data_IF_674362587443
#
_entry.id   IF_674362587443
#
_cell.length_a   1.000
_cell.length_b   1.000
_cell.length_c   1.000
_cell.angle_alpha   90.00
_cell.angle_beta   90.00
_cell.angle_gamma   90.00
#
_symmetry.space_group_name_H-M   'P 1'
#
loop_
_entity.id
_entity.type
_entity.pdbx_description
1 polymer ?
#
# COMPACT_ATOMS: atom_id res chain seq x y z
N UNK A 1 -0.74 20.08 -12.40
CA UNK A 1 -0.48 18.96 -13.17
C UNK A 1 0.56 18.27 -13.07
N UNK A 2 -0.02 16.79 -12.09
CA UNK A 2 1.06 16.04 -10.88
C UNK A 2 2.11 15.64 -12.18
N UNK A 3 3.32 16.15 -12.98
CA UNK A 3 3.99 15.10 -13.86
C UNK A 3 4.43 14.54 -13.17
N UNK A 4 4.13 13.06 -13.50
CA UNK A 4 4.24 11.76 -13.24
C UNK A 4 5.18 11.01 -14.71
N UNK A 5 6.60 10.63 -14.10
CA UNK A 5 7.20 10.00 -15.10
C UNK A 5 6.33 8.83 -16.04
N UNK A 6 5.10 7.98 -15.57
CA UNK A 6 4.60 7.57 -16.52
C UNK A 6 3.95 7.90 -17.70
N UNK A 7 3.67 9.39 -17.23
CA UNK A 7 3.29 9.84 -19.04
C UNK A 7 4.34 10.43 -19.87
N UNK A 8 5.69 10.66 -19.44
CA UNK A 8 6.72 10.66 -20.11
C UNK A 8 7.45 9.39 -20.92
N UNK A 9 6.45 8.47 -21.13
CA UNK A 9 7.00 7.12 -21.64
C UNK A 9 5.48 6.58 -22.19
N UNK A 10 5.52 6.81 -23.34
CA UNK A 10 4.25 5.84 -24.36
C UNK A 10 3.03 5.88 -23.70
N UNK A 11 2.46 6.85 -22.84
CA UNK A 11 0.88 5.75 -22.41
C UNK A 11 0.17 7.50 -22.65
N UNK A 12 0.88 8.65 -23.04
CA UNK A 12 -0.39 9.64 -24.01
C UNK A 12 -1.21 9.04 -24.90
N UNK A 13 -2.18 9.52 -24.47
CA UNK A 13 -3.61 8.71 -25.31
C UNK A 13 -3.29 9.50 -27.08
N UNK A 14 -3.24 8.68 -28.22
CA UNK A 14 -3.00 9.21 -29.28
C UNK A 14 -4.02 9.03 -30.04
N UNK A 15 -4.93 7.73 -30.37
CA UNK A 15 -5.94 7.56 -30.99
C UNK A 15 -6.77 6.20 -30.07
N UNK A 16 -8.17 6.52 -30.73
CA UNK A 16 -9.54 6.03 -30.04
C UNK A 16 -9.89 5.72 -30.79
N UNK A 17 -10.64 4.14 -31.00
CA UNK A 17 -11.97 3.71 -31.84
C UNK A 17 -12.85 3.14 -31.24
N UNK A 18 -13.79 3.74 -30.48
CA UNK A 18 -15.29 3.08 -30.47
C UNK A 18 -15.88 2.29 -31.22
N UNK A 19 -15.87 1.97 -32.16
CA UNK A 19 -16.28 1.44 -33.23
C UNK A 19 -16.31 -0.19 -32.87
N UNK A 20 -14.63 -0.15 -33.21
CA UNK A 20 -13.73 -1.10 -33.36
C UNK A 20 -13.12 -1.57 -31.73
N UNK A 21 -13.41 -0.74 -30.62
CA UNK A 21 -13.10 -1.25 -29.41
C UNK A 21 -11.88 -0.76 -29.04
N UNK A 22 -11.25 -0.22 -29.51
CA UNK A 22 -9.45 -0.08 -28.99
C UNK A 22 -9.39 1.43 -28.64
N UNK A 23 -7.91 1.90 -27.59
CA UNK A 23 -7.32 2.83 -27.64
C UNK A 23 -6.02 2.28 -27.78
N UNK A 24 -4.77 3.59 -28.45
CA UNK A 24 -3.60 3.79 -28.77
C UNK A 24 -3.01 4.54 -28.00
N UNK A 25 -1.94 4.49 -27.35
CA UNK A 25 -0.82 5.26 -26.83
C UNK A 25 0.51 5.71 -27.69
N UNK A 26 0.84 6.82 -27.00
CA UNK A 26 1.95 7.60 -27.50
C UNK A 26 3.75 6.49 -27.64
N UNK A 27 3.28 5.12 -27.20
CA UNK A 27 4.38 4.41 -27.75
C UNK A 27 3.96 3.11 -28.16
N UNK A 28 3.06 3.25 -29.28
CA UNK A 28 2.75 2.01 -30.25
C UNK A 28 1.70 1.19 -29.43
N UNK A 29 1.16 1.40 -27.97
CA UNK A 29 0.82 0.25 -27.18
C UNK A 29 -0.83 0.75 -27.92
N UNK A 30 -1.36 -0.44 -28.67
CA UNK A 30 -2.65 -0.92 -28.87
C UNK A 30 -3.36 -1.66 -27.55
N UNK A 31 -4.48 -0.65 -26.88
CA UNK A 31 -5.41 -1.99 -25.89
C UNK A 31 -7.02 -2.08 -26.44
N UNK A 32 -7.48 -2.97 -26.48
CA UNK A 32 -8.68 -3.46 -27.22
C UNK A 32 -9.23 -3.57 -25.76
N UNK A 33 -10.55 -3.29 -25.64
CA UNK A 33 -11.80 -3.42 -24.94
C UNK A 33 -11.71 -4.45 -24.49
N UNK A 34 -11.52 -4.56 -22.71
CA UNK A 34 -10.82 -5.70 -22.12
C UNK A 34 -9.65 -6.51 -21.99
N UNK A 35 -8.68 -5.71 -22.46
CA UNK A 35 -7.16 -5.95 -22.68
C UNK A 35 -7.06 -5.32 -21.12
N UNK A 36 -6.26 -5.34 -20.64
CA UNK A 36 -5.49 -4.80 -19.29
C UNK A 36 -4.22 -5.60 -19.85
N UNK A 37 -3.25 -4.61 -20.31
CA UNK A 37 -1.80 -4.54 -20.25
C UNK A 37 -1.20 -4.38 -18.65
N UNK A 38 -0.81 -5.97 -17.92
CA UNK A 38 -0.21 -5.55 -16.73
C UNK A 38 1.11 -5.18 -16.71
N UNK A 39 0.98 -4.53 -15.63
CA UNK A 39 2.33 -3.86 -15.25
C UNK A 39 2.80 -3.10 -14.29
N UNK A 40 1.61 -2.47 -14.08
CA UNK A 40 1.59 -1.11 -13.15
C UNK A 40 1.24 -1.39 -11.78
N UNK A 41 0.40 -2.80 -11.33
CA UNK A 41 0.13 -3.58 -9.62
C UNK A 41 1.16 -3.47 -9.23
N UNK A 42 2.39 -3.05 -8.94
CA UNK A 42 3.11 -2.99 -8.13
C UNK A 42 3.35 -1.53 -7.90
N UNK A 43 3.35 -0.36 -8.79
CA UNK A 43 3.88 1.05 -8.66
C UNK A 43 2.52 1.68 -7.68
N UNK A 44 1.15 0.84 -8.18
CA UNK A 44 -0.29 1.10 -8.11
C UNK A 44 -0.30 0.77 -6.37
N UNK A 45 0.31 -0.58 -6.45
CA UNK A 45 -0.13 -1.00 -5.07
C UNK A 45 0.83 0.05 -3.73
N UNK A 46 2.33 0.53 -4.12
CA UNK A 46 3.22 1.67 -3.58
C UNK A 46 2.52 2.65 -3.65
N UNK A 47 2.04 3.16 -4.82
CA UNK A 47 1.39 4.56 -4.22
C UNK A 47 0.07 4.51 -3.17
N UNK A 48 -0.27 3.46 -3.25
CA UNK A 48 -1.69 2.82 -2.21
C UNK A 48 -1.26 3.14 -0.55
N UNK A 49 -0.15 2.57 -0.41
CA UNK A 49 0.27 2.67 0.53
C UNK A 49 1.06 4.28 0.92
N UNK A 50 1.71 4.12 -0.06
CA UNK A 50 2.25 6.13 0.38
C UNK A 50 0.70 7.06 0.76
N UNK A 51 -0.07 6.86 -0.19
CA UNK A 51 -1.38 7.97 0.31
C UNK A 51 -1.86 7.33 1.42
N UNK A 52 -2.05 6.24 1.38
CA UNK A 52 -2.71 5.95 2.62
C UNK A 52 -1.68 6.55 3.84
N UNK A 53 -0.54 6.11 4.04
CA UNK A 53 0.60 6.51 4.90
C UNK A 53 0.02 8.14 5.33
N UNK A 54 0.00 8.96 4.33
CA UNK A 54 -0.03 10.92 3.99
C UNK A 54 -1.82 10.96 4.49
N UNK A 55 -2.40 9.49 3.88
CA UNK A 55 -3.85 10.72 4.68
C UNK A 55 -3.95 9.65 6.43
N UNK A 56 -2.84 8.92 6.73
CA UNK A 56 -2.78 8.68 8.65
C UNK A 56 -2.24 9.85 9.41
N UNK A 57 -0.99 10.28 8.82
CA UNK A 57 -0.28 11.51 9.13
C UNK A 57 -1.00 12.83 8.72
N UNK A 58 -2.10 13.03 8.29
CA UNK A 58 -2.98 14.14 7.81
C UNK A 58 -3.87 13.65 8.94
N UNK A 59 -4.55 12.76 9.13
CA UNK A 59 -5.80 12.45 9.95
C UNK A 59 -5.25 12.33 11.48
N UNK A 60 -4.12 12.45 12.02
CA UNK A 60 -3.53 12.13 13.19
C UNK A 60 -3.37 13.39 13.68
N UNK A 61 -2.84 14.50 12.53
CA UNK A 61 -2.71 15.65 12.89
C UNK A 61 -4.03 16.54 13.45
N UNK A 62 -4.81 16.28 12.53
CA UNK A 62 -6.21 16.75 12.80
C UNK A 62 -6.98 16.12 14.38
N UNK A 63 -6.71 15.02 14.59
CA UNK A 63 -7.21 14.47 15.91
C UNK A 63 -6.67 14.12 16.72
N UNK A 64 -5.45 14.19 16.97
CA UNK A 64 -4.25 13.98 17.98
C UNK A 64 -5.11 15.10 19.16
N UNK A 65 -4.96 16.36 18.41
CA UNK A 65 -5.53 17.46 20.15
C UNK A 65 -6.28 16.53 20.48
N UNK A 66 -7.37 16.06 20.00
CA UNK A 66 -9.15 15.87 20.60
C UNK A 66 -8.84 14.85 21.24
N UNK A 67 -7.64 13.86 21.59
CA UNK A 67 -7.88 12.45 22.50
C UNK A 67 -7.66 11.36 21.28
N UNK A 68 -8.09 11.64 20.08
CA UNK A 68 -8.75 10.08 19.13
C UNK A 68 -7.57 9.87 18.53
N UNK A 69 -7.56 8.35 18.72
CA UNK A 69 -6.51 7.69 17.94
C UNK A 69 -6.79 7.12 16.58
N UNK A 70 -5.95 7.13 15.54
CA UNK A 70 -6.30 7.36 14.22
C UNK A 70 -5.42 5.41 14.10
N UNK A 71 -6.09 4.34 13.24
CA UNK A 71 -5.78 3.53 12.79
C UNK A 71 -5.99 3.02 11.34
N UNK A 72 -5.40 2.87 10.13
CA UNK A 72 -5.25 2.54 8.73
C UNK A 72 -4.90 1.07 8.72
N UNK A 73 -5.86 0.25 8.24
CA UNK A 73 -5.96 -1.22 7.73
C UNK A 73 -5.34 -1.20 5.99
N UNK A 74 -4.51 -2.36 6.12
CA UNK A 74 -3.81 -2.95 4.54
C UNK A 74 -4.50 -4.48 4.84
N UNK A 75 -5.21 -4.40 4.02
CA UNK A 75 -5.33 -6.06 3.21
C UNK A 75 -4.51 -6.13 2.08
N UNK A 76 -4.04 -7.50 2.82
CA UNK A 76 -2.61 -8.09 2.15
C UNK A 76 -3.14 -9.57 1.12
N UNK A 77 -2.68 -10.00 -0.04
CA UNK A 77 -2.75 -11.13 -0.49
C UNK A 77 -2.21 -12.33 0.37
N UNK A 78 -0.82 -11.42 0.66
CA UNK A 78 -0.25 -12.93 1.20
C UNK A 78 0.84 -12.12 2.86
N UNK A 79 0.90 -12.96 3.84
CA UNK A 79 1.85 -12.44 5.30
C UNK A 79 3.22 -11.89 4.84
N UNK A 80 3.72 -12.65 3.30
CA UNK A 80 5.17 -13.07 3.40
C UNK A 80 5.56 -11.56 2.45
N UNK A 81 4.15 -10.60 2.03
CA UNK A 81 4.17 -9.58 0.87
C UNK A 81 4.74 -8.29 2.11
N UNK A 82 4.36 -8.75 2.83
CA UNK A 82 4.56 -7.86 4.19
C UNK A 82 5.66 -8.02 5.49
N UNK A 83 5.76 -9.40 5.99
CA UNK A 83 6.97 -9.75 6.74
C UNK A 83 7.76 -11.22 6.13
N UNK A 84 8.48 -11.28 7.02
CA UNK A 84 9.21 -12.61 6.43
C UNK A 84 10.37 -13.01 7.50
N UNK A 85 11.22 -14.26 8.10
CA UNK A 85 12.23 -14.31 8.61
C UNK A 85 13.37 -14.84 7.41
N UNK A 86 14.35 -14.50 7.77
CA UNK A 86 16.12 -14.85 7.24
C UNK A 86 15.98 -16.31 7.90
N UNK A 87 17.04 -16.70 7.27
CA UNK A 87 17.98 -17.87 7.47
C UNK A 87 18.02 -17.84 8.96
N UNK A 88 18.67 -16.96 9.66
CA UNK A 88 19.27 -16.81 10.79
C UNK A 88 18.56 -16.24 11.58
N UNK A 89 17.37 -17.12 11.40
CA UNK A 89 15.75 -16.71 12.16
C UNK A 89 15.12 -14.68 12.52
N UNK A 90 16.17 -14.06 12.23
CA UNK A 90 15.85 -12.90 12.28
C UNK A 90 14.70 -12.53 11.36
N UNK A 91 13.68 -11.20 12.00
CA UNK A 91 12.56 -10.59 11.27
C UNK A 91 12.94 -9.65 9.82
N UNK A 92 12.21 -9.69 8.68
CA UNK A 92 12.37 -9.12 7.56
C UNK A 92 11.24 -8.75 7.10
N UNK A 93 11.42 -7.66 6.53
CA UNK A 93 10.17 -6.87 5.60
C UNK A 93 10.12 -7.44 4.67
N UNK A 94 8.87 -7.87 3.93
CA UNK A 94 8.62 -7.70 2.89
C UNK A 94 8.41 -6.77 2.00
N UNK A 95 8.06 -6.93 0.79
CA UNK A 95 7.80 -5.79 -0.42
C UNK A 95 7.41 -4.30 0.12
N UNK A 96 5.63 -4.70 0.86
CA UNK A 96 4.88 -3.96 1.51
C UNK A 96 5.15 -3.19 2.48
N UNK A 97 6.30 -4.13 3.53
CA UNK A 97 6.43 -3.22 4.51
C UNK A 97 7.64 -2.49 4.53
N UNK A 98 8.30 -2.74 3.68
CA UNK A 98 9.62 -1.97 2.88
C UNK A 98 9.11 -0.78 2.08
N UNK A 99 8.14 -0.60 1.01
CA UNK A 99 7.27 0.65 0.97
C UNK A 99 6.10 1.44 2.18
N UNK A 100 5.89 0.85 2.93
CA UNK A 100 5.56 1.52 4.01
C UNK A 100 6.26 1.94 5.10
N UNK A 101 7.57 1.76 5.27
CA UNK A 101 8.63 2.23 6.17
C UNK A 101 9.61 3.24 5.24
N UNK A 102 9.41 3.12 4.22
CA UNK A 102 9.97 4.28 3.28
C UNK A 102 8.64 5.61 3.48
N UNK A 103 7.51 5.34 3.04
CA UNK A 103 6.68 6.48 3.25
C UNK A 103 6.67 7.16 4.13
N UNK A 104 6.47 6.27 5.54
CA UNK A 104 6.37 7.05 6.91
C UNK A 104 8.09 7.22 7.15
N UNK A 105 9.10 7.33 6.62
CA UNK A 105 10.30 8.34 7.10
C UNK A 105 9.86 9.43 6.55
N UNK A 106 9.81 9.03 5.10
CA UNK A 106 9.60 10.78 4.43
C UNK A 106 8.72 11.55 4.99
N UNK A 107 7.61 10.96 5.22
CA UNK A 107 6.22 12.12 5.85
C UNK A 107 6.96 12.37 7.25
N UNK A 108 7.24 11.44 8.12
CA UNK A 108 7.78 12.15 9.79
C UNK A 108 9.07 12.93 9.62
N UNK A 109 10.03 13.00 8.48
CA UNK A 109 10.93 14.42 8.15
C UNK A 109 10.08 15.25 7.88
N UNK A 110 9.12 15.63 7.23
CA UNK A 110 8.61 16.57 6.51
C UNK A 110 8.02 17.68 7.80
N UNK A 111 8.36 19.15 7.47
CA UNK A 111 8.33 19.89 8.99
C UNK A 111 6.78 19.90 8.92
N UNK A 112 6.22 19.88 8.18
CA UNK A 112 4.51 19.73 8.31
C UNK A 112 3.72 18.54 9.54
N UNK A 113 4.37 17.78 9.69
CA UNK A 113 4.62 16.22 10.35
C UNK A 113 5.62 15.79 11.77
N UNK A 114 6.40 16.98 11.70
CA UNK A 114 7.99 16.35 12.88
C UNK A 114 7.09 16.23 13.65
N UNK A 115 7.88 15.03 14.55
CA UNK A 115 7.03 15.00 15.98
C UNK A 115 5.82 14.69 16.34
N UNK A 116 5.11 14.84 15.23
CA UNK A 116 3.61 14.37 15.35
C UNK A 116 3.16 12.75 15.56
N UNK A 117 4.25 11.92 15.41
CA UNK A 117 4.22 10.63 15.70
C UNK A 117 5.56 10.08 16.27
N UNK A 118 6.04 10.33 17.35
CA UNK A 118 7.33 10.12 18.09
C UNK A 118 7.88 8.85 18.15
N UNK A 119 7.63 8.11 16.79
CA UNK A 119 8.32 6.39 16.49
C UNK A 119 8.77 6.43 15.40
N UNK A 120 9.48 5.32 15.44
CA UNK A 120 10.45 4.93 14.48
C UNK A 120 9.48 3.62 13.51
N UNK A 121 9.72 3.89 12.08
CA UNK A 121 8.88 3.31 11.15
C UNK A 121 8.24 2.02 12.09
N UNK A 122 9.30 1.35 11.96
CA UNK A 122 9.26 -0.52 12.63
C UNK A 122 8.52 -0.67 13.91
N UNK A 123 8.08 0.54 14.52
CA UNK A 123 7.62 0.92 15.82
C UNK A 123 5.72 0.75 15.61
N UNK A 124 5.40 1.23 14.50
CA UNK A 124 4.28 1.99 14.16
C UNK A 124 3.60 1.29 13.30
N UNK A 125 4.02 -0.28 12.68
CA UNK A 125 3.05 -1.07 12.13
C UNK A 125 3.24 -2.53 12.39
N UNK A 126 2.41 -3.19 13.41
CA UNK A 126 2.05 -4.29 13.47
C UNK A 126 0.94 -4.85 13.08
N UNK A 127 1.27 -6.03 11.91
CA UNK A 127 0.50 -7.26 11.27
C UNK A 127 0.13 -7.97 12.68
N UNK A 128 -1.57 -7.86 11.96
CA UNK A 128 -2.32 -9.03 13.00
C UNK A 128 -2.26 -9.76 12.16
N UNK A 129 -1.89 -11.11 12.67
CA UNK A 129 -2.02 -12.19 10.91
C UNK A 129 -2.84 -13.27 12.27
N UNK A 130 -4.18 -13.97 11.76
CA UNK A 130 -4.40 -15.11 12.04
C UNK A 130 -3.58 -15.96 12.46
N UNK A 131 -3.23 -16.60 13.54
CA UNK A 131 -2.26 -17.79 13.81
C UNK A 131 -3.69 -18.73 14.12
N UNK A 132 -3.53 -19.82 13.45
CA UNK A 132 -3.91 -21.17 13.77
C UNK A 132 -2.49 -21.78 14.21
N UNK A 133 -3.20 -22.83 15.16
CA UNK A 133 -1.97 -23.82 16.03
C UNK A 133 -0.73 -24.50 15.54
N UNK A 134 -0.64 -24.24 13.66
CA UNK A 134 0.22 -24.51 13.42
C UNK A 134 1.07 -24.28 12.25
N UNK A 135 1.08 -23.15 12.29
CA UNK A 135 1.71 -21.40 11.78
C UNK A 135 0.62 -20.27 10.72
N UNK A 136 1.83 -19.73 10.15
CA UNK A 136 1.00 -18.12 9.56
C UNK A 136 0.23 -18.67 8.52
N UNK A 137 -0.81 -17.96 8.17
CA UNK A 137 -1.79 -18.53 6.92
C UNK A 137 -2.12 -17.13 6.66
N UNK A 138 -2.28 -17.29 5.32
CA UNK A 138 -3.33 -16.54 4.73
C UNK A 138 -4.93 -16.19 5.19
N UNK A 139 -5.37 -15.61 5.80
CA UNK A 139 -6.90 -15.68 5.58
C UNK A 139 -7.23 -15.28 4.61
N UNK A 140 -9.17 -15.40 4.27
CA UNK A 140 -9.77 -15.08 3.31
C UNK A 140 -10.95 -14.65 3.95
N UNK A 141 -10.95 -14.23 5.29
CA UNK A 141 -12.07 -13.55 6.29
C UNK A 141 -13.22 -14.08 5.76
N UNK A 142 -13.55 -15.72 6.07
CA UNK A 142 -14.78 -16.31 6.11
C UNK A 142 -14.86 -17.24 7.52
N UNK A 143 -14.33 -16.99 8.49
CA UNK A 143 -14.07 -17.79 9.29
C UNK A 143 -14.38 -17.42 10.70
N UNK A 144 -14.87 -18.43 11.41
CA UNK A 144 -15.00 -17.74 13.03
C UNK A 144 -14.05 -17.01 13.83
N UNK A 145 -12.60 -17.35 13.55
CA UNK A 145 -11.39 -16.52 14.13
C UNK A 145 -11.59 -15.14 13.92
N UNK A 146 -12.37 -14.68 12.63
CA UNK A 146 -12.26 -13.41 12.36
C UNK A 146 -12.97 -12.44 13.51
N UNK A 147 -14.16 -13.00 14.68
CA UNK A 147 -14.85 -12.38 15.12
C UNK A 147 -14.23 -11.82 16.44
N UNK A 148 -13.05 -12.69 16.89
CA UNK A 148 -12.17 -11.94 18.09
C UNK A 148 -11.13 -11.42 17.68
N UNK A 149 -11.29 -10.79 16.26
CA UNK A 149 -9.90 -9.49 15.69
C UNK A 149 -10.21 -8.35 16.25
N UNK A 150 -11.50 -7.88 16.61
CA UNK A 150 -11.95 -6.58 16.01
C UNK A 150 -11.50 -5.81 18.20
N UNK A 151 -11.37 -6.78 19.04
CA UNK A 151 -11.52 -6.42 20.51
C UNK A 151 -9.66 -5.74 20.85
N UNK A 152 -9.29 -4.46 20.35
CA UNK A 152 -8.16 -3.56 20.80
C UNK A 152 -8.48 -2.34 21.65
#
# INVERSE_FOLDING_TARGET
>A
SGGRDAYEKGYILESIDAADGWVEFSGGLRLNVGESKGGQTQDVMKFQIQQTVLHHFQRVKQLQPRGIKVLSLFFIDKVANYRGITENGKPTLGKLGVWFEEAFRELAAKPAYEDLIPYEAGQVHAGYFSQDKKGLKDTNGSTKADDDTYNL
#
